data_IF_360736404548
#
_entry.id   IF_360736404548
#
_cell.length_a   1.000
_cell.length_b   1.000
_cell.length_c   1.000
_cell.angle_alpha   90.00
_cell.angle_beta   90.00
_cell.angle_gamma   90.00
#
_symmetry.space_group_name_H-M   'P 1'
#
loop_
_entity.id
_entity.type
_entity.pdbx_description
1 polymer ?
#
# COMPACT_ATOMS: atom_id res chain seq x y z
N UNK A 1 -17.86 52.25 -36.20
CA UNK A 1 -18.62 52.11 -34.61
C UNK A 1 -19.52 50.48 -34.58
N UNK A 2 -18.86 49.93 -33.67
CA UNK A 2 -17.54 49.04 -33.15
C UNK A 2 -17.52 47.86 -33.14
N UNK A 3 -16.60 47.35 -32.74
CA UNK A 3 -16.99 45.74 -32.54
C UNK A 3 -16.95 45.49 -31.16
N UNK A 4 -18.34 44.76 -30.95
CA UNK A 4 -18.52 44.26 -29.73
C UNK A 4 -17.64 43.10 -29.27
N UNK A 5 -16.54 43.47 -28.04
CA UNK A 5 -16.11 42.84 -27.64
C UNK A 5 -16.39 42.00 -26.67
N UNK A 6 -16.02 40.44 -26.67
CA UNK A 6 -16.44 39.23 -25.61
C UNK A 6 -15.37 39.86 -24.19
N UNK A 7 -16.60 39.11 -23.09
CA UNK A 7 -15.74 39.73 -21.91
C UNK A 7 -14.68 38.55 -21.68
N UNK A 8 -13.25 38.57 -21.08
CA UNK A 8 -12.44 38.08 -21.16
C UNK A 8 -12.62 37.87 -19.50
N UNK A 9 -12.87 36.38 -19.55
CA UNK A 9 -12.57 35.73 -17.96
C UNK A 9 -11.14 36.43 -17.52
N UNK A 10 -10.88 37.31 -16.73
CA UNK A 10 -10.31 37.57 -15.89
C UNK A 10 -9.80 36.42 -15.12
N UNK A 11 -8.94 35.51 -14.83
CA UNK A 11 -8.36 34.63 -13.38
C UNK A 11 -8.03 35.76 -12.49
N UNK A 12 -8.08 35.47 -11.06
CA UNK A 12 -7.62 36.37 -10.03
C UNK A 12 -6.05 35.64 -10.31
N UNK A 13 -5.40 36.87 -10.51
CA UNK A 13 -3.66 36.84 -10.13
C UNK A 13 -3.55 36.26 -8.32
N UNK A 14 -3.46 34.99 -8.59
CA UNK A 14 -2.94 34.70 -6.74
C UNK A 14 -1.39 35.10 -7.17
N UNK A 15 -1.02 36.27 -6.40
CA UNK A 15 0.31 37.19 -5.68
C UNK A 15 0.40 36.46 -4.52
N UNK A 16 1.03 35.10 -4.09
CA UNK A 16 1.87 35.08 -2.77
C UNK A 16 1.74 36.25 -2.47
N UNK A 17 1.40 36.63 -0.74
CA UNK A 17 1.32 38.09 -0.32
C UNK A 17 3.04 37.53 0.73
N UNK A 18 4.14 38.12 0.33
CA UNK A 18 5.22 38.11 1.07
C UNK A 18 5.50 39.14 2.54
N UNK A 19 4.84 37.99 2.98
CA UNK A 19 5.15 38.37 4.65
C UNK A 19 5.55 37.33 5.70
N UNK A 20 6.65 37.21 5.28
CA UNK A 20 8.14 36.13 5.24
C UNK A 20 8.57 36.72 6.60
N UNK A 21 7.56 36.35 7.81
CA UNK A 21 8.21 36.08 9.41
C UNK A 21 9.46 34.33 8.45
N UNK A 22 10.13 34.49 8.52
CA UNK A 22 11.35 33.20 8.51
C UNK A 22 10.87 32.95 10.17
N UNK A 23 9.72 31.24 9.97
CA UNK A 23 10.12 30.31 10.80
C UNK A 23 11.68 29.46 10.42
N UNK A 24 12.24 29.71 11.61
CA UNK A 24 14.07 29.63 10.98
C UNK A 24 13.92 28.22 10.83
N UNK A 25 13.95 27.16 9.82
CA UNK A 25 14.39 25.73 9.51
C UNK A 25 14.78 25.34 10.69
N UNK A 26 14.00 23.76 10.97
CA UNK A 26 14.76 23.78 12.15
C UNK A 26 15.72 23.21 11.99
N UNK A 27 16.88 23.87 13.12
CA UNK A 27 18.42 23.55 12.67
C UNK A 27 19.27 22.25 13.17
N UNK A 28 18.43 21.38 13.61
CA UNK A 28 18.68 20.02 14.47
C UNK A 28 18.10 19.29 12.43
N UNK A 29 19.60 18.77 12.24
CA UNK A 29 19.58 16.98 11.48
C UNK A 29 20.79 16.53 12.23
N UNK A 30 20.07 16.55 13.48
CA UNK A 30 20.67 15.34 14.06
C UNK A 30 20.77 13.85 13.55
N UNK A 31 21.98 13.42 13.17
CA UNK A 31 21.55 11.81 12.40
C UNK A 31 21.95 11.96 10.71
N UNK A 32 22.23 13.56 10.35
CA UNK A 32 22.56 13.38 8.95
C UNK A 32 24.17 13.16 9.09
N UNK A 33 24.92 12.95 9.52
CA UNK A 33 26.48 12.75 9.49
C UNK A 33 26.38 11.33 9.74
N UNK A 34 25.99 10.66 10.70
CA UNK A 34 25.81 9.23 11.18
C UNK A 34 25.33 8.59 9.78
N UNK A 35 24.03 9.50 8.90
CA UNK A 35 23.65 8.45 7.65
C UNK A 35 24.75 8.87 6.50
N UNK A 36 25.94 9.63 6.44
CA UNK A 36 26.79 9.94 5.61
C UNK A 36 28.15 8.89 5.72
N UNK A 37 28.13 8.90 7.27
CA UNK A 37 29.51 8.57 7.60
C UNK A 37 29.18 6.69 7.93
N UNK A 38 28.06 6.29 7.66
CA UNK A 38 27.26 4.92 7.76
C UNK A 38 26.74 4.64 6.32
N UNK A 39 26.69 5.25 5.79
CA UNK A 39 26.20 4.80 4.06
C UNK A 39 24.77 4.84 4.06
N UNK A 40 24.37 5.12 5.30
CA UNK A 40 22.55 4.89 5.05
C UNK A 40 21.92 4.84 4.21
N UNK A 41 21.38 3.72 2.77
CA UNK A 41 20.23 4.04 1.88
C UNK A 41 18.56 4.23 2.67
N UNK A 42 18.58 4.17 3.70
CA UNK A 42 16.61 4.28 3.67
C UNK A 42 17.32 4.45 5.32
N UNK A 43 16.14 5.51 5.95
CA UNK A 43 15.99 6.11 7.11
C UNK A 43 14.14 5.74 7.18
N UNK A 44 14.53 4.93 8.46
CA UNK A 44 13.09 4.95 9.28
C UNK A 44 12.82 5.61 10.79
N UNK A 45 12.11 6.81 9.93
CA UNK A 45 11.20 7.71 11.11
C UNK A 45 10.12 6.79 12.08
N UNK A 46 10.48 6.03 13.33
CA UNK A 46 9.19 5.60 14.09
C UNK A 46 8.69 6.58 14.88
N UNK A 47 7.73 6.38 15.33
CA UNK A 47 6.93 7.13 16.27
C UNK A 47 5.92 6.34 17.24
N UNK A 48 6.62 5.85 18.93
CA UNK A 48 5.66 5.29 19.57
C UNK A 48 5.57 6.30 20.52
N UNK A 49 5.39 7.13 20.86
CA UNK A 49 4.82 7.66 21.95
C UNK A 49 3.06 8.37 21.58
N UNK A 50 2.58 8.47 22.60
CA UNK A 50 1.08 9.43 22.69
C UNK A 50 1.29 10.80 23.40
N UNK A 51 1.48 11.65 22.05
CA UNK A 51 1.94 12.70 22.26
C UNK A 51 0.81 13.82 22.64
N UNK A 52 0.20 13.45 22.69
CA UNK A 52 -1.23 14.28 23.22
C UNK A 52 -0.98 14.92 25.00
N UNK A 53 -0.19 13.95 25.42
CA UNK A 53 0.21 14.58 27.34
C UNK A 53 1.17 15.47 26.93
N UNK A 54 2.04 15.50 26.18
CA UNK A 54 3.55 16.46 26.45
C UNK A 54 2.84 17.75 25.61
N UNK A 55 2.32 17.87 24.84
CA UNK A 55 2.06 18.85 23.98
C UNK A 55 0.71 19.62 24.54
N UNK A 56 -0.18 19.02 25.53
CA UNK A 56 -1.35 19.68 26.39
C UNK A 56 -0.52 19.95 27.81
N UNK A 57 0.16 19.11 28.31
CA UNK A 57 0.65 19.69 29.95
C UNK A 57 1.13 20.91 29.66
N UNK A 58 0.55 22.04 30.91
CA UNK A 58 0.89 23.24 30.99
C UNK A 58 0.80 23.99 29.79
N UNK A 59 -0.30 24.20 28.66
CA UNK A 59 -0.80 24.53 27.75
C UNK A 59 -1.50 25.81 28.24
N UNK A 60 -1.22 27.41 28.31
CA UNK A 60 -1.95 28.06 28.30
C UNK A 60 -3.42 28.15 27.53
N UNK A 61 -4.14 28.94 27.58
CA UNK A 61 -5.31 28.84 27.45
C UNK A 61 -5.39 29.87 25.76
N UNK A 62 -4.19 30.86 26.22
CA UNK A 62 -3.75 31.64 24.72
C UNK A 62 -3.16 30.94 23.40
N UNK A 63 -2.38 29.79 23.56
CA UNK A 63 -1.53 28.88 23.70
C UNK A 63 -2.12 27.00 23.09
N UNK A 64 -2.94 26.86 23.53
CA UNK A 64 -4.09 25.94 22.84
C UNK A 64 -3.44 25.42 21.52
N UNK A 65 -2.68 23.95 21.62
CA UNK A 65 -2.97 23.52 19.85
C UNK A 65 -1.49 24.10 19.07
N UNK A 66 -0.90 25.03 19.58
CA UNK A 66 0.70 25.73 19.17
C UNK A 66 1.53 24.46 18.92
N UNK A 67 1.41 23.82 20.25
CA UNK A 67 2.99 23.29 20.46
C UNK A 67 2.29 22.13 19.21
N UNK A 68 0.90 21.72 19.56
CA UNK A 68 1.00 20.30 18.29
C UNK A 68 1.41 20.37 16.59
N UNK A 69 0.49 21.73 16.69
CA UNK A 69 1.17 22.35 15.47
C UNK A 69 2.39 22.65 14.90
N UNK A 70 3.48 23.42 16.11
CA UNK A 70 4.39 23.46 15.77
C UNK A 70 5.48 22.25 15.93
N UNK A 71 5.08 20.66 16.46
CA UNK A 71 5.85 19.81 16.68
C UNK A 71 5.32 19.21 15.15
N UNK A 72 4.38 19.56 14.29
CA UNK A 72 4.23 19.12 13.35
C UNK A 72 4.82 19.45 12.17
N UNK A 73 4.88 20.86 12.45
CA UNK A 73 6.02 22.10 11.45
C UNK A 73 7.40 21.31 11.55
N UNK A 74 7.60 21.34 12.53
CA UNK A 74 9.10 21.03 13.02
C UNK A 74 9.59 19.71 12.28
N UNK A 75 8.39 18.71 12.55
CA UNK A 75 8.81 17.29 12.07
C UNK A 75 8.83 17.52 10.33
N UNK A 76 8.42 18.01 10.22
CA UNK A 76 8.16 18.21 8.02
C UNK A 76 9.22 18.94 7.61
N UNK A 77 9.76 19.92 8.59
CA UNK A 77 11.17 20.64 8.01
C UNK A 77 12.30 19.52 8.34
N UNK A 78 11.91 19.18 9.34
CA UNK A 78 13.56 18.11 9.74
C UNK A 78 13.17 16.84 8.92
N UNK A 79 12.65 16.51 8.26
CA UNK A 79 12.66 15.12 7.09
C UNK A 79 13.09 15.76 5.74
N UNK A 80 12.63 17.17 5.67
CA UNK A 80 13.06 17.74 4.24
C UNK A 80 14.40 18.12 4.07
N UNK A 81 14.49 18.11 5.46
CA UNK A 81 16.12 19.12 5.91
C UNK A 81 17.18 17.68 5.74
N UNK A 82 16.62 16.41 6.19
CA UNK A 82 17.48 15.33 6.04
C UNK A 82 17.42 14.92 4.45
N UNK A 83 16.73 14.74 3.64
CA UNK A 83 16.84 14.37 2.18
C UNK A 83 17.54 15.48 1.17
N UNK A 84 17.34 17.04 1.83
CA UNK A 84 18.13 18.01 1.00
C UNK A 84 19.82 17.99 1.35
N UNK A 85 19.89 16.77 2.57
CA UNK A 85 21.67 16.93 3.02
C UNK A 85 22.18 15.78 2.62
N UNK A 86 20.87 14.82 2.61
CA UNK A 86 21.51 13.37 1.64
C UNK A 86 20.89 12.86 0.73
N UNK A 87 21.12 13.45 -0.41
CA UNK A 87 20.42 12.92 -1.93
C UNK A 87 20.41 11.96 -2.09
N UNK A 88 19.69 11.10 -2.40
CA UNK A 88 19.02 9.62 -2.56
C UNK A 88 18.53 8.82 -1.39
N UNK A 89 18.92 9.71 -0.06
CA UNK A 89 17.91 9.13 0.83
C UNK A 89 16.57 8.61 0.94
N UNK A 90 16.09 7.51 1.29
CA UNK A 90 14.34 6.71 1.33
C UNK A 90 14.35 6.96 2.66
N UNK A 91 13.06 7.69 2.53
CA UNK A 91 12.42 7.73 4.06
C UNK A 91 11.44 7.01 4.31
N UNK A 92 11.09 6.48 5.42
CA UNK A 92 10.67 5.58 5.89
C UNK A 92 9.65 5.97 7.00
N UNK A 93 8.65 6.29 7.03
CA UNK A 93 7.61 6.28 7.79
C UNK A 93 6.79 5.32 8.41
N UNK A 94 7.06 5.32 10.11
CA UNK A 94 6.56 4.14 10.86
C UNK A 94 6.04 5.74 11.87
N UNK A 95 4.58 4.73 12.66
CA UNK A 95 4.37 5.63 13.93
C UNK A 95 3.44 4.50 14.41
N UNK A 96 4.20 3.17 15.42
CA UNK A 96 3.63 1.95 15.73
C UNK A 96 3.21 1.21 14.66
N UNK A 97 3.54 1.36 13.36
CA UNK A 97 3.43 0.87 11.96
C UNK A 97 2.58 2.28 11.57
N UNK A 98 1.20 1.98 11.37
CA UNK A 98 0.67 2.83 10.44
C UNK A 98 0.03 4.17 11.01
N UNK A 99 0.14 4.59 11.83
CA UNK A 99 -0.82 5.61 12.70
C UNK A 99 -0.58 6.84 12.35
N UNK A 100 0.37 7.23 11.16
CA UNK A 100 0.76 8.67 10.50
C UNK A 100 0.76 8.18 9.47
N UNK A 101 -0.19 7.81 8.64
CA UNK A 101 -0.50 7.37 7.24
C UNK A 101 -1.40 8.65 6.66
N UNK A 102 -0.45 9.84 6.03
CA UNK A 102 -1.26 10.86 5.97
C UNK A 102 -0.57 11.65 4.33
N UNK A 103 -1.63 12.33 3.96
CA UNK A 103 -0.65 13.14 2.77
C UNK A 103 0.29 13.99 3.01
N UNK A 104 0.98 14.54 3.89
CA UNK A 104 2.20 15.37 3.77
C UNK A 104 3.04 14.48 4.39
N UNK A 105 3.14 13.19 5.46
CA UNK A 105 4.34 12.54 5.24
C UNK A 105 4.03 11.31 3.92
N UNK A 106 3.58 11.01 3.06
CA UNK A 106 3.50 10.70 1.69
C UNK A 106 4.58 12.09 0.86
N UNK A 107 4.24 12.98 0.59
CA UNK A 107 4.90 13.84 0.21
C UNK A 107 6.45 13.59 -0.04
N UNK A 108 6.73 13.49 1.67
CA UNK A 108 8.41 12.93 2.00
C UNK A 108 8.73 11.11 1.93
N UNK A 109 7.76 10.95 2.62
CA UNK A 109 8.45 9.52 2.97
C UNK A 109 7.59 8.22 2.33
N UNK A 110 8.03 6.82 2.08
CA UNK A 110 6.92 5.91 2.11
C UNK A 110 6.99 5.42 3.08
N UNK A 111 5.80 4.50 2.70
CA UNK A 111 5.26 3.66 4.52
C UNK A 111 5.61 1.70 3.75
N UNK A 112 7.11 1.68 4.44
CA UNK A 112 7.41 0.17 4.27
C UNK A 112 6.51 -0.36 4.89
N UNK A 113 6.13 -0.36 5.95
CA UNK A 113 5.55 -1.14 7.08
C UNK A 113 4.43 -0.16 7.52
N UNK A 114 3.10 -1.00 7.02
CA UNK A 114 2.00 -0.75 7.48
C UNK A 114 1.07 -0.83 9.19
N UNK A 115 1.69 -1.80 9.59
CA UNK A 115 1.20 -2.00 10.52
C UNK A 115 2.24 -3.04 11.16
N UNK A 116 2.00 -2.66 13.00
CA UNK A 116 2.37 -3.80 13.75
C UNK A 116 1.27 -4.61 13.77
N UNK A 117 0.04 -5.36 13.18
CA UNK A 117 -1.38 -6.21 13.72
C UNK A 117 -0.71 -7.52 13.66
N UNK A 118 0.73 -7.60 12.71
CA UNK A 118 1.14 -8.78 12.42
C UNK A 118 1.34 -9.87 13.60
N UNK A 119 1.81 -9.14 14.59
CA UNK A 119 2.04 -9.82 16.01
C UNK A 119 1.21 -10.64 16.71
N UNK A 120 -0.04 -9.67 17.29
CA UNK A 120 -0.96 -10.28 18.33
C UNK A 120 -2.06 -10.00 18.07
N UNK A 121 -2.30 -9.89 16.36
CA UNK A 121 -3.64 -9.60 16.22
C UNK A 121 -4.35 -11.19 16.18
N UNK A 122 -5.50 -11.61 17.07
CA UNK A 122 -5.93 -12.83 16.36
C UNK A 122 -6.92 -13.10 15.37
N UNK A 123 -6.80 -12.09 14.10
CA UNK A 123 -7.77 -12.00 13.27
C UNK A 123 -6.56 -12.07 12.04
N UNK A 124 -5.30 -12.25 12.31
CA UNK A 124 -3.77 -12.27 11.21
C UNK A 124 -4.13 -13.60 10.62
N UNK A 125 -4.41 -13.44 9.47
CA UNK A 125 -3.66 -12.36 8.28
C UNK A 125 -4.69 -11.94 7.86
N UNK A 126 -5.78 -12.16 7.90
CA UNK A 126 -7.39 -11.22 7.45
C UNK A 126 -7.36 -9.83 8.00
N UNK A 127 -6.89 -9.57 9.14
CA UNK A 127 -6.39 -7.73 9.45
C UNK A 127 -5.84 -7.45 8.37
N UNK A 128 -4.34 -8.32 7.86
CA UNK A 128 -3.36 -7.37 6.58
C UNK A 128 -4.39 -7.55 5.14
N UNK A 129 -4.81 -8.62 4.93
CA UNK A 129 -6.18 -8.22 3.63
C UNK A 129 -7.06 -7.54 3.75
N UNK A 130 -7.76 -6.81 5.24
CA UNK A 130 -8.29 -5.74 5.06
C UNK A 130 -7.57 -4.30 4.74
N UNK A 131 -6.19 -4.30 6.07
CA UNK A 131 -5.54 -3.18 5.49
C UNK A 131 -4.93 -3.06 4.05
N UNK A 132 -4.91 -4.12 3.41
CA UNK A 132 -4.70 -3.92 1.75
C UNK A 132 -5.93 -3.27 0.88
N UNK A 133 -6.91 -3.75 1.45
CA UNK A 133 -8.23 -3.19 0.51
C UNK A 133 -8.94 -2.18 0.81
N UNK A 134 -8.61 -1.14 2.03
CA UNK A 134 -8.21 -0.28 2.97
C UNK A 134 -7.58 1.10 2.00
N UNK A 135 -6.07 0.59 2.28
CA UNK A 135 -4.87 1.49 1.96
C UNK A 135 -5.02 1.69 0.27
N UNK A 136 -5.51 0.52 -0.08
CA UNK A 136 -4.95 1.05 -2.28
C UNK A 136 -6.06 1.79 -2.88
N UNK A 137 -7.02 2.31 -1.77
CA UNK A 137 -7.57 3.24 -2.60
C UNK A 137 -7.08 4.49 -2.73
N UNK A 138 -6.34 4.35 -1.22
CA UNK A 138 -5.40 6.45 -1.53
C UNK A 138 -4.06 6.21 -1.10
N UNK A 139 -3.28 5.27 -0.78
CA UNK A 139 -1.76 5.19 -0.42
C UNK A 139 -1.23 4.24 -1.57
N UNK A 140 -0.42 4.72 -2.39
CA UNK A 140 -0.21 3.67 -3.88
C UNK A 140 0.85 2.49 -3.67
N UNK A 141 2.03 3.16 -2.24
CA UNK A 141 2.97 2.45 -2.09
C UNK A 141 2.57 2.22 -0.82
N UNK A 142 2.25 0.49 -0.88
CA UNK A 142 2.46 0.33 0.98
C UNK A 142 2.34 -1.31 0.15
N UNK A 143 2.54 -2.35 1.69
CA UNK A 143 3.09 -3.18 2.01
C UNK A 143 2.87 -3.75 3.49
N UNK A 144 2.81 -5.31 3.65
CA UNK A 144 3.55 -5.55 4.91
C UNK A 144 4.63 -6.90 5.23
N UNK A 145 4.33 -7.54 3.96
CA UNK A 145 5.11 -9.10 3.78
C UNK A 145 4.36 -9.71 5.33
N UNK A 146 5.15 -10.75 5.59
CA UNK A 146 4.92 -11.85 6.53
C UNK A 146 5.67 -11.94 7.59
N UNK A 147 4.74 -12.06 8.89
CA UNK A 147 5.64 -13.13 10.21
C UNK A 147 5.76 -14.43 10.56
N UNK A 148 4.63 -14.98 9.04
CA UNK A 148 5.10 -16.43 8.82
C UNK A 148 5.32 -17.12 7.52
N UNK A 149 6.19 -17.95 7.09
CA UNK A 149 6.18 -18.78 6.03
C UNK A 149 5.08 -19.61 5.58
N UNK A 150 3.94 -19.69 5.97
CA UNK A 150 2.89 -20.07 5.43
C UNK A 150 1.80 -19.41 4.58
N UNK A 151 1.28 -20.01 3.47
CA UNK A 151 1.05 -19.61 1.60
C UNK A 151 -0.02 -18.55 1.43
N UNK A 152 -0.99 -18.58 2.95
CA UNK A 152 -1.72 -17.71 3.20
C UNK A 152 -1.67 -16.24 3.38
N UNK A 153 -0.48 -16.41 4.65
CA UNK A 153 -0.14 -15.35 4.86
C UNK A 153 1.27 -14.43 4.02
N UNK A 154 1.52 -15.23 3.63
CA UNK A 154 2.93 -14.79 2.07
C UNK A 154 1.67 -13.79 0.89
N UNK A 155 0.95 -14.52 0.67
CA UNK A 155 -0.11 -14.22 -0.43
C UNK A 155 -0.64 -12.93 0.46
N UNK A 156 -1.13 -12.90 1.83
CA UNK A 156 -2.00 -11.65 1.98
C UNK A 156 -1.38 -10.37 2.26
N UNK A 157 0.15 -10.60 2.70
CA UNK A 157 1.23 -9.25 3.13
C UNK A 157 1.79 -8.81 1.47
N UNK A 158 1.54 -9.47 0.16
CA UNK A 158 1.66 -8.98 -0.81
C UNK A 158 1.18 -7.32 -0.81
N UNK A 159 2.58 -6.44 -1.95
CA UNK A 159 2.35 -5.24 -1.84
C UNK A 159 3.48 -5.12 -2.61
N UNK A 160 2.91 -3.23 -2.99
CA UNK A 160 4.02 -2.75 -3.63
C UNK A 160 6.02 -2.89 -3.10
N UNK A 161 5.80 -3.08 -1.57
CA UNK A 161 7.02 -3.21 -0.75
C UNK A 161 6.27 -4.43 0.05
N UNK A 162 7.29 -5.30 0.49
CA UNK A 162 7.11 -6.44 2.05
C UNK A 162 8.23 -6.04 2.70
N UNK A 163 8.08 -6.51 3.95
CA UNK A 163 9.09 -6.70 5.08
C UNK A 163 8.63 -8.21 5.86
N UNK A 164 9.75 -8.94 5.76
CA UNK A 164 9.51 -10.10 6.23
C UNK A 164 10.19 -10.76 7.47
N UNK A 165 9.14 -11.04 8.27
CA UNK A 165 9.70 -11.19 9.74
C UNK A 165 9.44 -12.89 9.87
N UNK A 166 9.82 -13.60 9.48
CA UNK A 166 10.13 -14.91 9.50
C UNK A 166 11.54 -15.44 10.37
N UNK A 167 11.12 -16.58 10.72
CA UNK A 167 12.42 -16.77 11.45
C UNK A 167 12.88 -17.54 10.36
N UNK A 168 14.50 -16.68 9.94
CA UNK A 168 15.29 -17.12 9.18
C UNK A 168 16.41 -18.18 9.61
N UNK A 169 16.37 -18.68 10.78
CA UNK A 169 17.32 -19.87 11.34
C UNK A 169 16.87 -21.34 10.65
N UNK A 170 15.24 -21.31 9.98
CA UNK A 170 14.44 -22.92 10.13
C UNK A 170 14.20 -22.34 8.48
N UNK A 171 15.27 -23.37 8.17
CA UNK A 171 15.49 -23.88 6.32
C UNK A 171 14.11 -23.91 5.82
N UNK A 172 13.17 -24.39 6.26
CA UNK A 172 12.07 -24.98 5.55
C UNK A 172 11.41 -23.64 5.44
N UNK A 173 11.30 -22.72 6.18
CA UNK A 173 10.35 -21.29 5.88
C UNK A 173 11.14 -20.70 5.35
N UNK A 174 12.49 -20.29 4.97
CA UNK A 174 13.30 -19.85 4.11
C UNK A 174 12.95 -20.23 2.99
N UNK A 175 13.01 -21.40 2.83
CA UNK A 175 12.67 -22.41 1.48
C UNK A 175 11.35 -22.18 0.84
N UNK A 176 10.25 -21.79 1.50
CA UNK A 176 8.53 -21.50 1.85
C UNK A 176 9.06 -19.86 0.91
N UNK A 177 9.66 -19.01 1.86
CA UNK A 177 9.49 -17.93 1.28
C UNK A 177 10.56 -17.43 0.14
N UNK A 178 11.55 -18.16 -0.43
CA UNK A 178 11.97 -18.49 -1.57
C UNK A 178 11.16 -18.67 -2.50
N UNK A 179 10.73 -19.97 -2.52
CA UNK A 179 9.51 -19.75 -3.58
C UNK A 179 8.45 -18.95 -3.86
N UNK A 180 7.99 -18.46 -2.96
CA UNK A 180 6.97 -17.12 -2.80
C UNK A 180 7.26 -15.79 -3.39
N UNK A 181 8.91 -15.77 -3.00
CA UNK A 181 9.62 -14.80 -3.86
C UNK A 181 9.66 -14.62 -5.10
N UNK A 182 9.91 -15.97 -5.62
CA UNK A 182 10.18 -16.22 -6.84
C UNK A 182 9.14 -16.04 -7.93
N UNK A 183 7.97 -16.07 -7.75
CA UNK A 183 6.85 -15.72 -8.29
C UNK A 183 6.45 -14.31 -7.73
N UNK A 184 6.32 -13.88 -6.41
CA UNK A 184 6.01 -12.10 -6.21
C UNK A 184 6.72 -11.16 -6.88
N UNK A 185 7.97 -11.40 -6.95
CA UNK A 185 8.70 -10.57 -7.61
C UNK A 185 8.52 -9.93 -9.29
N UNK A 186 8.14 -10.95 -9.76
CA UNK A 186 7.20 -11.05 -11.55
C UNK A 186 6.40 -10.14 -11.25
N UNK A 187 5.18 -9.97 -10.14
CA UNK A 187 3.40 -9.78 -10.26
C UNK A 187 3.95 -7.87 -9.11
N UNK A 188 5.09 -8.13 -8.68
CA UNK A 188 5.45 -6.36 -7.58
C UNK A 188 4.80 -5.32 -7.96
N UNK A 189 5.29 -4.95 -9.26
CA UNK A 189 4.63 -3.64 -9.98
C UNK A 189 3.43 -3.35 -9.70
N UNK A 190 2.69 -4.69 -10.56
CA UNK A 190 1.33 -4.59 -10.54
C UNK A 190 0.32 -3.95 -9.04
N UNK A 191 1.02 -3.97 -7.93
CA UNK A 191 0.78 -3.33 -6.46
C UNK A 191 0.88 -1.75 -6.93
N UNK A 192 1.00 -1.53 -7.81
CA UNK A 192 1.08 0.36 -7.98
C UNK A 192 0.02 0.47 -8.89
N UNK A 193 -0.30 -0.64 -9.76
CA UNK A 193 -1.11 -0.03 -10.54
C UNK A 193 -2.71 0.03 -10.42
N UNK A 194 -3.38 0.35 -11.12
CA UNK A 194 -4.80 0.86 -10.86
C UNK A 194 -5.25 -0.31 -10.35
N UNK A 195 -6.52 -0.50 -9.14
CA UNK A 195 -6.44 -0.69 -7.91
C UNK A 195 -8.15 -1.14 -8.19
N UNK A 196 -8.62 -2.27 -8.18
CA UNK A 196 -10.45 -2.37 -8.67
C UNK A 196 -10.85 -2.94 -6.93
N UNK A 197 -11.55 -3.03 -6.19
CA UNK A 197 -12.01 -3.89 -5.20
C UNK A 197 -13.24 -4.97 -5.91
N UNK A 198 -13.02 -6.40 -5.79
CA UNK A 198 -14.04 -6.42 -6.44
C UNK A 198 -14.99 -7.52 -5.36
N UNK A 199 -14.53 -7.27 -4.00
CA UNK A 199 -15.86 -7.01 -2.99
C UNK A 199 -15.83 -5.83 -2.17
N UNK A 200 -16.74 -5.96 -1.52
CA UNK A 200 -16.74 -4.75 -0.45
C UNK A 200 -15.84 -5.64 0.92
N UNK A 201 -15.07 -4.65 1.69
CA UNK A 201 -14.96 -5.27 2.84
C UNK A 201 -15.85 -5.52 3.68
N UNK A 202 -15.69 -6.26 4.73
CA UNK A 202 -16.38 -6.74 5.66
C UNK A 202 -15.53 -7.17 7.14
N UNK A 203 -16.02 -7.20 8.55
CA UNK A 203 -15.50 -7.85 10.01
C UNK A 203 -16.17 -9.57 9.77
N UNK A 204 -17.04 -9.63 9.05
CA UNK A 204 -17.60 -11.11 9.44
C UNK A 204 -16.69 -11.79 8.16
N UNK A 205 -16.08 -12.90 9.51
CA UNK A 205 -15.32 -13.82 9.04
C UNK A 205 -15.20 -14.87 8.21
N UNK A 206 -16.89 -15.15 7.68
CA UNK A 206 -17.65 -16.19 6.37
C UNK A 206 -17.19 -15.65 5.38
N UNK A 207 -16.86 -14.01 5.13
CA UNK A 207 -17.43 -13.62 3.54
C UNK A 207 -15.75 -13.46 3.31
N UNK A 208 -15.50 -13.66 1.67
CA UNK A 208 -14.80 -13.51 0.82
C UNK A 208 -14.40 -11.95 1.03
N UNK A 209 -13.33 -11.52 0.26
CA UNK A 209 -12.40 -10.75 0.38
C UNK A 209 -11.66 -10.54 -0.85
N UNK A 210 -12.14 -10.19 -1.97
CA UNK A 210 -11.31 -10.41 -3.53
C UNK A 210 -11.13 -8.83 -3.80
N UNK A 211 -9.78 -8.82 -4.46
CA UNK A 211 -9.78 -7.52 -5.16
C UNK A 211 -8.06 -7.75 -6.59
N UNK A 212 -8.81 -6.65 -7.11
CA UNK A 212 -7.40 -6.70 -8.44
C UNK A 212 -6.71 -5.50 -8.35
N UNK A 213 -4.95 -6.01 -8.74
CA UNK A 213 -4.49 -4.65 -9.42
C UNK A 213 -4.20 -4.94 -10.37
N UNK A 214 -4.40 -3.69 -11.50
CA UNK A 214 -4.13 -3.95 -13.35
C UNK A 214 -3.24 -3.28 -13.66
N UNK A 215 -2.20 -3.34 -14.35
CA UNK A 215 -1.52 -2.44 -15.13
C UNK A 215 -2.29 -2.39 -17.01
N UNK A 216 -2.87 -1.22 -17.35
CA UNK A 216 -3.70 -1.40 -18.41
C UNK A 216 -2.40 -0.90 -19.37
N UNK A 217 -1.49 -0.70 -19.47
CA UNK A 217 -0.10 0.04 -20.02
C UNK A 217 0.61 -1.69 -20.69
N UNK A 218 0.57 -2.60 -19.61
CA UNK A 218 1.10 -3.53 -19.84
C UNK A 218 0.31 -4.74 -20.48
N UNK A 219 -1.11 -4.52 -19.98
CA UNK A 219 -1.80 -5.91 -20.05
C UNK A 219 -1.89 -6.75 -18.86
N UNK A 220 -1.35 -6.08 -18.13
CA UNK A 220 -1.26 -6.94 -17.01
C UNK A 220 -2.04 -7.27 -15.68
N UNK A 221 -2.13 -8.07 -14.64
CA UNK A 221 -2.73 -7.59 -13.68
C UNK A 221 -2.70 -8.96 -12.68
N UNK A 222 -3.32 -8.87 -11.42
CA UNK A 222 -3.10 -9.82 -10.55
C UNK A 222 -4.52 -9.72 -9.62
N UNK A 223 -5.26 -10.64 -9.47
CA UNK A 223 -6.44 -10.73 -8.58
C UNK A 223 -6.13 -11.90 -7.63
N UNK A 224 -6.31 -11.42 -5.56
CA UNK A 224 -6.44 -11.95 -5.10
C UNK A 224 -7.71 -12.24 -4.10
N UNK A 225 -7.61 -13.63 -3.65
CA UNK A 225 -8.78 -13.64 -3.48
C UNK A 225 -8.69 -14.71 -2.12
N UNK A 226 -9.34 -13.69 -0.53
CA UNK A 226 -9.32 -14.47 0.52
C UNK A 226 -10.89 -15.13 1.21
N UNK A 227 -10.47 -16.41 1.61
CA UNK A 227 -11.95 -17.11 2.37
C UNK A 227 -11.08 -17.14 3.31
N UNK A 228 -12.17 -16.07 4.79
CA UNK A 228 -11.76 -16.58 6.09
C UNK A 228 -12.22 -17.76 6.90
N UNK A 229 -12.03 -17.95 7.94
CA UNK A 229 -12.40 -19.11 8.75
C UNK A 229 -14.09 -18.68 8.99
N UNK A 230 -14.89 -20.11 8.71
CA UNK A 230 -16.42 -19.87 8.86
C UNK A 230 -17.37 -20.90 8.05
N UNK A 231 -18.54 -21.04 8.44
CA UNK A 231 -19.39 -21.71 7.33
C UNK A 231 -19.91 -20.62 6.63
N UNK A 232 -18.93 -20.18 5.41
CA UNK A 232 -19.02 -20.05 4.44
C UNK A 232 -19.32 -20.89 3.04
N UNK A 233 -19.83 -20.01 2.14
CA UNK A 233 -20.34 -20.35 0.78
C UNK A 233 -18.58 -21.30 0.06
N UNK A 234 -18.67 -22.20 -0.03
CA UNK A 234 -17.62 -22.96 -0.61
C UNK A 234 -16.98 -22.25 -1.78
N UNK A 235 -17.56 -21.40 -2.57
CA UNK A 235 -17.31 -21.23 -4.23
C UNK A 235 -17.58 -19.09 -4.08
N UNK A 236 -16.60 -18.76 -5.17
CA UNK A 236 -16.77 -17.56 -5.12
C UNK A 236 -16.53 -17.20 -6.96
N UNK A 237 -17.30 -16.47 -7.35
CA UNK A 237 -16.96 -16.50 -8.89
C UNK A 237 -16.49 -14.63 -9.12
N UNK A 238 -15.23 -14.41 -9.07
CA UNK A 238 -15.18 -12.93 -9.19
C UNK A 238 -14.72 -12.48 -10.56
N UNK A 239 -14.95 -10.93 -10.84
CA UNK A 239 -15.68 -10.77 -12.25
C UNK A 239 -14.30 -9.56 -12.46
N UNK A 240 -13.02 -9.69 -12.97
CA UNK A 240 -12.36 -8.60 -13.44
C UNK A 240 -12.56 -7.51 -14.12
N UNK A 241 -11.86 -6.29 -13.83
CA UNK A 241 -12.53 -5.20 -14.13
C UNK A 241 -11.40 -4.54 -15.35
N UNK A 242 -11.52 -3.85 -15.78
CA UNK A 242 -10.35 -2.84 -16.58
C UNK A 242 -9.92 -3.33 -18.03
N UNK A 243 -10.27 -4.56 -18.25
CA UNK A 243 -10.05 -5.22 -18.75
C UNK A 243 -10.28 -4.85 -20.43
N UNK A 244 -9.88 -5.03 -21.49
CA UNK A 244 -10.22 -4.97 -22.94
C UNK A 244 -10.93 -5.95 -23.40
N UNK A 245 -11.80 -6.00 -23.94
CA UNK A 245 -13.03 -6.76 -23.76
C UNK A 245 -12.39 -7.87 -25.03
N UNK A 246 -12.09 -7.21 -25.91
CA UNK A 246 -11.78 -8.21 -27.41
C UNK A 246 -10.71 -8.56 -27.48
N UNK A 247 -9.25 -7.96 -26.53
CA UNK A 247 -8.28 -9.15 -26.10
C UNK A 247 -8.08 -10.46 -25.86
N UNK A 248 -7.11 -11.30 -25.52
CA UNK A 248 -7.36 -12.39 -24.95
C UNK A 248 -5.98 -12.24 -24.04
N UNK A 249 -6.51 -12.90 -22.85
CA UNK A 249 -5.32 -12.53 -21.71
C UNK A 249 -4.87 -14.19 -20.85
N UNK A 250 -3.66 -14.52 -20.85
CA UNK A 250 -3.38 -15.94 -20.52
C UNK A 250 -3.42 -15.66 -19.02
N UNK A 251 -4.15 -16.69 -18.66
CA UNK A 251 -4.60 -16.41 -17.02
C UNK A 251 -3.98 -18.12 -16.44
N UNK A 252 -3.50 -17.30 -15.54
CA UNK A 252 -2.55 -18.48 -14.08
C UNK A 252 -3.25 -18.08 -13.06
N UNK A 253 -3.60 -19.91 -12.63
CA UNK A 253 -3.92 -19.96 -11.38
C UNK A 253 -2.76 -20.40 -10.58
N UNK A 254 -2.17 -19.59 -9.66
CA UNK A 254 -0.89 -19.99 -9.13
C UNK A 254 -1.06 -21.19 -8.34
N UNK A 255 -2.29 -21.56 -7.87
CA UNK A 255 -1.91 -23.22 -7.31
C UNK A 255 -2.56 -24.38 -8.55
N UNK A 256 -2.50 -23.89 -9.75
CA UNK A 256 -2.42 -25.02 -10.96
C UNK A 256 -1.16 -24.37 -12.19
N UNK A 257 -0.89 -26.21 -12.74
CA UNK A 257 -0.10 -25.67 -13.29
C UNK A 257 -0.57 -25.32 -15.08
N UNK A 258 -1.96 -25.20 -15.63
CA UNK A 258 -2.66 -24.71 -16.60
C UNK A 258 -2.87 -23.32 -16.56
N UNK A 259 -2.28 -22.94 -17.86
CA UNK A 259 -2.96 -21.84 -18.48
C UNK A 259 -3.86 -21.77 -19.07
N UNK A 260 -4.74 -20.62 -19.01
CA UNK A 260 -5.91 -20.80 -19.88
C UNK A 260 -5.83 -19.39 -20.75
N UNK A 261 -6.35 -19.81 -21.79
CA UNK A 261 -6.18 -18.64 -22.65
C UNK A 261 -7.74 -17.90 -22.74
N UNK A 262 -8.24 -16.63 -22.18
CA UNK A 262 -9.68 -16.28 -22.28
C UNK A 262 -9.53 -14.80 -22.92
N UNK A 263 -10.86 -14.69 -23.32
CA UNK A 263 -10.98 -12.71 -23.76
C UNK A 263 -11.20 -11.92 -22.50
N UNK A 264 -11.05 -10.34 -22.56
CA UNK A 264 -11.12 -9.45 -21.48
C UNK A 264 -12.90 -9.78 -21.22
N UNK A 265 -13.73 -10.01 -22.72
CA UNK A 265 -15.30 -10.18 -22.29
C UNK A 265 -15.39 -11.09 -21.12
N UNK A 266 -14.79 -12.53 -21.66
CA UNK A 266 -15.02 -13.87 -21.19
C UNK A 266 -14.43 -13.79 -19.29
N UNK A 267 -13.61 -12.99 -19.43
CA UNK A 267 -13.22 -12.78 -17.46
C UNK A 267 -13.97 -12.07 -17.10
N UNK A 268 -14.87 -10.63 -17.74
CA UNK A 268 -15.53 -10.02 -16.89
C UNK A 268 -17.15 -10.31 -17.12
N UNK A 269 -17.32 -10.85 -17.86
CA UNK A 269 -18.78 -11.86 -17.60
C UNK A 269 -18.99 -12.98 -17.04
N UNK A 270 -17.95 -14.39 -17.35
CA UNK A 270 -18.14 -15.39 -16.64
C UNK A 270 -17.09 -15.73 -15.56
N UNK A 271 -16.07 -14.67 -15.29
CA UNK A 271 -15.43 -14.79 -13.65
C UNK A 271 -14.47 -15.40 -14.07
N UNK A 272 -13.49 -15.62 -12.93
CA UNK A 272 -12.55 -16.43 -12.12
C UNK A 272 -13.32 -17.16 -11.39
N UNK A 273 -13.40 -18.83 -11.28
CA UNK A 273 -13.94 -19.00 -10.59
C UNK A 273 -13.33 -19.84 -9.05
N UNK A 274 -13.76 -19.46 -8.02
CA UNK A 274 -12.78 -19.82 -6.89
C UNK A 274 -14.11 -20.82 -6.33
N UNK A 275 -13.04 -22.11 -5.63
CA UNK A 275 -13.63 -23.32 -5.22
C UNK A 275 -12.40 -23.74 -3.76
N UNK A 276 -12.86 -23.54 -3.01
CA UNK A 276 -12.33 -24.08 -1.38
C UNK A 276 -12.42 -25.49 -1.62
N UNK A 277 -13.43 -26.14 -1.78
CA UNK A 277 -13.59 -27.35 -1.61
C UNK A 277 -13.29 -27.49 0.19
N UNK A 278 -13.94 -26.86 1.00
CA UNK A 278 -14.20 -26.84 2.26
C UNK A 278 -13.17 -26.35 3.07
N UNK A 279 -11.79 -25.55 2.66
CA UNK A 279 -10.79 -25.24 2.58
C UNK A 279 -11.13 -24.41 3.48
N UNK A 280 -11.11 -23.67 5.03
CA UNK A 280 -11.04 -22.60 5.52
C UNK A 280 -9.34 -21.89 5.61
N UNK A 281 -9.79 -20.39 5.65
CA UNK A 281 -8.37 -19.58 5.20
C UNK A 281 -7.42 -19.92 4.31
N UNK A 282 -7.44 -19.62 3.36
CA UNK A 282 -7.17 -20.20 1.81
C UNK A 282 -6.78 -18.37 1.20
N UNK A 283 -5.95 -18.88 0.38
CA UNK A 283 -5.64 -17.32 0.10
C UNK A 283 -5.80 -17.73 -1.76
N UNK A 284 -6.50 -17.75 -2.80
CA UNK A 284 -6.22 -17.98 -4.21
C UNK A 284 -5.51 -16.73 -4.75
N UNK A 285 -4.24 -16.76 -6.08
CA UNK A 285 -4.25 -15.90 -6.69
C UNK A 285 -4.11 -15.92 -8.25
N UNK A 286 -4.77 -15.28 -9.16
CA UNK A 286 -4.48 -15.39 -10.60
C UNK A 286 -3.49 -14.26 -11.08
N UNK A 287 -2.90 -14.64 -11.60
CA UNK A 287 -2.19 -13.58 -12.72
C UNK A 287 -3.02 -13.60 -14.02
N UNK A 288 -2.69 -12.35 -15.11
CA UNK A 288 -2.82 -12.49 -16.04
C UNK A 288 -2.49 -11.69 -17.22
N UNK A 289 -1.80 -11.97 -18.45
CA UNK A 289 -1.91 -10.81 -19.54
C UNK A 289 -1.83 -11.20 -20.56
N UNK A 290 -2.07 -9.78 -21.11
CA UNK A 290 -2.45 -10.11 -22.59
C UNK A 290 -1.52 -10.83 -23.50
N UNK A 291 -2.57 -11.47 -24.34
CA UNK A 291 -1.24 -12.04 -25.39
C UNK A 291 -1.58 -11.25 -26.85
N UNK A 292 -0.18 -11.51 -27.42
CA UNK A 292 -0.60 -10.81 -28.23
C UNK A 292 -0.96 -11.27 -30.14
N UNK A 293 -1.78 -10.48 -30.35
CA UNK A 293 -2.73 -10.94 -31.64
C UNK A 293 -1.66 -11.86 -32.76
N UNK A 294 -2.12 -12.80 -33.21
CA UNK A 294 -1.41 -13.49 -33.72
C UNK A 294 -1.75 -12.93 -35.51
#
# INVERSE_FOLDING_TARGET
MGPKTSPSRDRPNYRPSRRSEQVEAPRSTAGSREIQDAEIAIYRQDFNLYPAFFWHTDESADSIGLREARYIEGLYAYLDALTDRNPGLILDNCASGGRRLDFEMMRRCVALWRSDSCWDDANYPRNAQAMTHGLSHWLPLHGLGSRSADETALRSGMGACVSYAIDFNEDSRVASLRRHLDRFREVRSLFAADYYPLTPWTTDPSKWLAFQFHDPDQGKGIVQIFRGAGDSEARLDVYPSGLEPDRRYAVRDWDQEAVEERTGRALSESGLPCRSDGRSNVAFVFEYEEVPSR
#
